data_IF_339410620755
#
_entry.id   IF_339410620755
#
_cell.length_a   1.000
_cell.length_b   1.000
_cell.length_c   1.000
_cell.angle_alpha   90.00
_cell.angle_beta   90.00
_cell.angle_gamma   90.00
#
_symmetry.space_group_name_H-M   'P 1'
#
loop_
_entity.id
_entity.type
_entity.pdbx_description
1 polymer ?
#
# COMPACT_ATOMS: atom_id res chain seq x y z
N UNK A 1 -15.27 0.31 -4.37
CA UNK A 1 -14.45 -0.91 -4.36
C UNK A 1 -14.07 -0.86 -6.21
N UNK A 2 -12.84 -0.09 -6.33
CA UNK A 2 -12.54 0.08 -7.28
C UNK A 2 -11.44 -1.49 -7.63
N UNK A 3 -11.10 -1.94 -9.25
CA UNK A 3 -10.32 -3.13 -9.57
C UNK A 3 -9.13 -2.53 -9.96
N UNK A 4 -7.82 -3.40 -10.12
CA UNK A 4 -6.96 -3.43 -10.31
C UNK A 4 -6.58 -2.99 -11.41
N UNK A 5 -6.46 -2.21 -12.90
CA UNK A 5 -6.45 -2.67 -14.17
C UNK A 5 -6.11 -3.90 -15.08
N UNK A 6 -4.55 -4.27 -14.18
CA UNK A 6 -3.17 -5.32 -14.45
C UNK A 6 -4.26 -6.60 -13.80
N UNK A 7 -3.97 -6.45 -12.53
CA UNK A 7 -4.50 -7.68 -11.70
C UNK A 7 -5.89 -8.36 -11.43
N UNK A 8 -6.88 -6.95 -11.86
CA UNK A 8 -8.31 -7.05 -11.50
C UNK A 8 -8.75 -7.96 -9.87
N UNK A 9 -7.62 -7.54 -8.87
CA UNK A 9 -7.72 -7.23 -7.44
C UNK A 9 -8.45 -6.06 -6.87
N UNK A 10 -9.44 -6.23 -5.82
CA UNK A 10 -9.91 -5.49 -5.88
C UNK A 10 -8.76 -4.09 -4.78
N UNK A 11 -9.30 -3.12 -4.98
CA UNK A 11 -8.48 -1.68 -4.63
C UNK A 11 -8.98 -0.54 -4.28
N UNK A 12 -8.57 0.38 -3.35
CA UNK A 12 -9.48 1.30 -3.01
C UNK A 12 -8.61 2.34 -3.05
N UNK A 13 -8.52 3.63 -2.99
CA UNK A 13 -8.04 5.14 -3.45
C UNK A 13 -8.12 5.54 -2.21
N UNK A 14 -6.79 6.08 -1.82
CA UNK A 14 -6.85 7.04 -0.32
C UNK A 14 -6.04 8.16 -0.91
N UNK A 15 -5.97 9.26 -0.90
CA UNK A 15 -5.76 10.76 -1.32
C UNK A 15 -4.87 10.76 0.28
N UNK A 16 -3.54 10.87 -0.41
CA UNK A 16 -2.07 11.09 0.09
C UNK A 16 -2.33 12.51 0.67
N UNK A 17 -1.62 13.05 1.75
CA UNK A 17 -1.79 14.44 2.08
C UNK A 17 -0.65 15.06 1.60
N UNK A 18 0.23 14.48 0.18
CA UNK A 18 1.03 14.96 -0.73
C UNK A 18 -0.72 15.32 -2.17
N UNK A 19 -1.79 14.99 -1.78
CA UNK A 19 -2.74 15.33 -2.70
C UNK A 19 -2.46 14.25 -3.75
N UNK A 20 -2.19 13.29 -4.02
CA UNK A 20 -2.28 12.41 -4.80
C UNK A 20 -2.81 11.05 -4.25
N UNK A 21 -3.16 10.74 -5.64
CA UNK A 21 -4.57 9.07 -5.02
C UNK A 21 -3.56 8.10 -5.45
N UNK A 22 -3.70 7.29 -4.44
CA UNK A 22 -2.61 6.35 -4.22
C UNK A 22 -3.91 4.46 -4.10
N UNK A 23 -3.50 3.95 -4.49
CA UNK A 23 -3.91 2.81 -4.83
C UNK A 23 -3.44 1.90 -3.85
N UNK A 24 -4.31 1.61 -3.03
CA UNK A 24 -4.13 0.39 -2.01
C UNK A 24 -4.72 -0.76 -1.99
N UNK A 25 -4.60 -1.65 -1.65
CA UNK A 25 -5.28 -3.17 -0.90
C UNK A 25 -6.32 -2.92 -0.22
N UNK A 26 -7.55 -3.47 -0.23
CA UNK A 26 -8.75 -3.58 0.42
C UNK A 26 -8.48 -3.93 1.81
N UNK A 27 -7.26 -4.92 2.36
CA UNK A 27 -7.25 -5.34 3.37
C UNK A 27 -6.40 -4.58 4.52
N UNK A 28 -7.03 -4.16 5.98
CA UNK A 28 -5.95 -3.43 6.98
C UNK A 28 -5.08 -4.55 7.50
N UNK A 29 -3.78 -3.82 7.64
CA UNK A 29 -2.46 -4.65 8.52
C UNK A 29 -1.58 -3.76 9.29
N UNK A 30 -1.25 -4.28 10.00
CA UNK A 30 -0.57 -3.69 11.39
C UNK A 30 0.66 -4.04 11.20
N UNK A 31 1.77 -3.29 10.76
CA UNK A 31 3.14 -3.48 10.75
C UNK A 31 3.69 -2.12 11.64
N UNK A 32 5.08 -2.62 11.90
CA UNK A 32 6.14 -1.79 12.31
C UNK A 32 6.71 -0.91 11.71
N UNK A 33 7.29 0.26 11.72
CA UNK A 33 8.04 1.36 10.67
C UNK A 33 9.67 1.24 10.84
N UNK A 34 9.94 1.32 9.70
CA UNK A 34 11.31 0.94 9.10
C UNK A 34 11.95 1.62 8.31
N UNK A 35 12.95 2.09 8.22
CA UNK A 35 14.17 2.92 7.60
C UNK A 35 13.83 1.89 6.08
N UNK A 36 13.38 1.06 5.63
CA UNK A 36 13.72 0.33 4.77
C UNK A 36 12.67 -0.79 4.59
N UNK A 37 11.39 -1.63 3.31
CA UNK A 37 10.57 -2.31 3.34
C UNK A 37 9.29 -1.67 2.31
N UNK A 38 8.09 -2.37 2.59
CA UNK A 38 6.86 -2.03 1.89
C UNK A 38 6.63 -0.50 2.09
N UNK A 39 5.49 -0.10 1.35
CA UNK A 39 4.85 1.15 1.86
C UNK A 39 3.49 0.90 2.26
N UNK A 40 3.04 1.11 3.23
CA UNK A 40 1.66 1.40 4.36
C UNK A 40 1.30 2.80 3.87
N UNK A 41 -0.09 3.23 3.30
CA UNK A 41 -0.86 3.99 3.56
C UNK A 41 -1.91 4.02 4.57
N UNK A 42 -1.68 4.84 5.80
CA UNK A 42 -3.08 5.22 6.52
C UNK A 42 -4.02 5.56 6.18
N UNK A 43 -5.44 5.84 6.77
CA UNK A 43 -6.63 6.47 5.91
C UNK A 43 -6.71 7.76 6.19
N UNK A 44 -5.39 8.71 6.92
CA UNK A 44 -5.06 9.58 7.02
C UNK A 44 -4.53 10.67 6.05
N UNK A 45 -4.30 9.93 4.88
CA UNK A 45 -3.02 9.81 3.79
C UNK A 45 -1.30 10.03 4.33
N UNK A 46 -1.38 9.81 5.28
CA UNK A 46 0.48 9.65 5.55
C UNK A 46 1.08 8.06 4.60
N UNK A 47 2.14 8.12 4.28
CA UNK A 47 2.52 6.97 3.67
C UNK A 47 3.74 6.78 4.02
N UNK A 48 3.91 5.68 5.08
CA UNK A 48 4.79 5.36 5.93
C UNK A 48 5.31 3.93 5.36
N UNK A 49 6.63 3.86 5.47
CA UNK A 49 7.83 2.49 5.42
C UNK A 49 7.89 1.50 6.76
N UNK A 50 7.09 0.39 6.20
CA UNK A 50 6.63 -0.86 7.16
C UNK A 50 7.81 -2.08 6.78
N UNK A 51 8.51 -2.93 7.84
CA UNK A 51 8.72 -4.09 8.00
C UNK A 51 7.90 -4.98 7.84
N UNK A 52 7.32 -5.74 7.14
CA UNK A 52 6.34 -7.13 6.94
C UNK A 52 6.54 -8.05 8.39
N UNK A 53 8.50 -7.80 8.28
CA UNK A 53 8.35 -9.17 9.38
C UNK A 53 8.53 -8.97 10.33
N UNK A 54 8.10 -7.80 10.76
CA UNK A 54 7.32 -7.37 12.32
C UNK A 54 6.31 -6.55 12.10
N UNK A 55 5.19 -7.97 12.61
CA UNK A 55 3.69 -7.42 12.52
C UNK A 55 3.75 -7.15 13.84
N UNK A 56 3.65 -5.82 14.47
CA UNK A 56 3.78 -5.05 16.15
C UNK A 56 2.24 -4.03 15.65
N UNK A 57 1.66 -3.61 16.48
CA UNK A 57 0.61 -2.83 16.50
C UNK A 57 0.77 -0.81 16.04
N UNK A 58 2.07 -0.37 16.07
CA UNK A 58 2.56 0.63 16.22
C UNK A 58 2.06 1.28 15.13
N UNK A 59 1.28 0.78 13.83
CA UNK A 59 0.84 1.61 12.44
C UNK A 59 -0.18 0.43 11.96
N UNK A 60 -1.05 1.04 11.65
CA UNK A 60 -2.11 0.80 11.06
C UNK A 60 -2.61 1.03 9.89
N UNK A 61 -2.88 0.36 8.33
CA UNK A 61 -3.41 1.02 7.60
C UNK A 61 -3.07 0.09 6.53
N UNK A 62 -3.05 0.16 5.03
CA UNK A 62 -3.68 -0.71 3.96
C UNK A 62 -2.24 -0.45 3.21
N UNK A 63 -1.70 -1.42 2.95
CA UNK A 63 -0.34 -1.68 1.72
C UNK A 63 -0.79 -0.72 0.06
N UNK A 64 0.02 -0.12 -0.24
CA UNK A 64 0.09 0.32 -1.38
C UNK A 64 0.18 -0.60 -2.42
N UNK A 65 -0.82 -1.11 -2.85
CA UNK A 65 -1.32 -1.61 -4.27
C UNK A 65 0.27 -1.65 -5.24
N UNK A 66 0.87 -0.69 -5.54
CA UNK A 66 1.69 -0.85 -6.45
C UNK A 66 3.05 -2.23 -5.50
N UNK A 67 3.28 -1.81 -4.79
CA UNK A 67 3.72 -2.98 -3.59
C UNK A 67 3.49 -4.29 -4.32
N UNK A 68 2.38 -4.47 -4.45
CA UNK A 68 1.39 -6.16 -3.53
C UNK A 68 0.81 -6.30 -4.45
N UNK A 69 0.86 -5.57 -5.94
CA UNK A 69 0.11 -6.53 -7.27
C UNK A 69 0.94 -7.14 -8.10
N UNK A 70 0.86 -8.50 -8.47
CA UNK A 70 0.99 -9.59 -8.71
C UNK A 70 1.69 -8.98 -10.59
N UNK A 71 0.82 -8.75 -10.67
CA UNK A 71 1.53 -7.52 -12.34
C UNK A 71 2.68 -6.78 -12.01
N UNK A 72 2.78 -6.06 -11.01
CA UNK A 72 3.38 -4.83 -10.80
C UNK A 72 4.72 -5.52 -11.67
N UNK A 73 5.27 -6.17 -11.71
CA UNK A 73 7.13 -6.43 -12.69
C UNK A 73 6.29 -6.19 -14.16
N UNK A 74 5.55 -5.87 -14.69
CA UNK A 74 5.32 -5.93 -16.31
C UNK A 74 5.44 -4.31 -16.15
N UNK A 75 5.20 -3.60 -14.91
CA UNK A 75 5.10 -2.15 -15.36
C UNK A 75 6.63 -1.61 -15.01
N UNK A 76 7.09 -2.03 -13.86
CA UNK A 76 8.30 -1.69 -13.30
C UNK A 76 9.52 -1.76 -14.44
N UNK A 77 9.34 -2.41 -15.53
CA UNK A 77 10.59 -2.68 -16.46
C UNK A 77 9.96 -2.40 -18.01
N UNK A 78 8.59 -1.28 -17.88
CA UNK A 78 8.17 -0.34 -19.02
C UNK A 78 9.35 0.80 -20.03
#
# INVERSE_FOLDING_TARGET
MSRCRSCDQPIDWVKTVAGKNMPVDSEYINYDEAEQGDILVTDGGNVITVDKSKRMPNVKGRMSHFATCPDAPKWRNS
#
